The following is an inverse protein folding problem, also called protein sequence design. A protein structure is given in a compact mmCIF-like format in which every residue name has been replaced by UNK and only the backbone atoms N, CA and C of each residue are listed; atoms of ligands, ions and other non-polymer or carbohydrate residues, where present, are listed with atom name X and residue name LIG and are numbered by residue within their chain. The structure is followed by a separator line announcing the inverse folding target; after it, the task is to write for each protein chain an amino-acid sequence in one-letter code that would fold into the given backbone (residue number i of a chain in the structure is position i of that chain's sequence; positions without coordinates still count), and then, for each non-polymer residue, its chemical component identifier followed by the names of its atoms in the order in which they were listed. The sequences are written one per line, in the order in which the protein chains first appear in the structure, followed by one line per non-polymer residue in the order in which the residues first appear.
data_IF_869525553211
#
_entry.id   IF_869525553211
#
_cell.length_a   1.000
_cell.length_b   1.000
_cell.length_c   1.000
_cell.angle_alpha   90.00
_cell.angle_beta   90.00
_cell.angle_gamma   90.00
#
_symmetry.space_group_name_H-M   'P 1'
#
loop_
_entity.id
_entity.type
_entity.pdbx_description
1 polymer ?
#
# COMPACT_ATOMS: atom_id res chain seq x y z
N UNK A 1 -10.18 -18.31 23.83
CA UNK A 1 -9.42 -17.93 22.54
C UNK A 1 -8.33 -17.29 23.17
N UNK A 2 -7.24 -16.75 22.69
CA UNK A 2 -5.93 -16.20 23.49
C UNK A 2 -6.65 -14.56 22.44
N UNK A 3 -6.30 -13.92 23.26
CA UNK A 3 -6.43 -12.23 22.44
C UNK A 3 -5.55 -12.05 21.20
N UNK A 4 -6.52 -12.41 20.06
CA UNK A 4 -5.82 -12.04 19.05
C UNK A 4 -5.56 -10.82 18.69
N UNK A 5 -4.36 -10.50 17.88
CA UNK A 5 -3.60 -9.25 18.24
C UNK A 5 -4.39 -7.95 17.33
N UNK A 6 -5.12 -7.53 17.86
CA UNK A 6 -5.99 -6.29 17.22
C UNK A 6 -5.41 -5.57 16.16
N UNK A 7 -4.30 -5.01 17.10
CA UNK A 7 -3.32 -4.17 16.00
C UNK A 7 -3.08 -4.70 14.50
N UNK A 8 -2.16 -6.16 14.65
CA UNK A 8 -1.70 -6.72 13.42
C UNK A 8 -3.11 -7.06 12.73
N UNK A 9 -4.60 -7.36 12.93
CA UNK A 9 -5.65 -7.71 12.17
C UNK A 9 -6.13 -6.05 11.49
N UNK A 10 -6.03 -4.91 12.52
CA UNK A 10 -6.14 -3.67 11.73
C UNK A 10 -4.88 -3.40 10.54
N UNK A 11 -4.19 -3.81 10.60
CA UNK A 11 -2.79 -3.35 9.70
C UNK A 11 -2.58 -4.38 8.71
N UNK A 12 -3.60 -5.08 8.83
CA UNK A 12 -3.60 -6.96 7.86
C UNK A 12 -5.16 -6.11 6.55
N UNK A 13 -5.28 -5.22 7.43
CA UNK A 13 -7.73 -4.92 7.01
C UNK A 13 -6.38 -3.44 5.92
N UNK A 14 -6.11 -2.79 6.77
CA UNK A 14 -5.75 -1.46 6.16
C UNK A 14 -4.60 -1.82 4.89
N UNK A 15 -3.87 -2.63 4.80
CA UNK A 15 -3.32 -3.01 3.50
C UNK A 15 -4.28 -3.91 2.60
N UNK A 16 -5.43 -4.44 2.73
CA UNK A 16 -6.22 -5.23 2.48
C UNK A 16 -7.33 -4.12 1.50
N UNK A 17 -7.26 -2.66 1.73
CA UNK A 17 -8.15 -1.83 1.70
C UNK A 17 -7.59 -1.02 0.09
N UNK A 18 -6.26 -0.60 0.47
CA UNK A 18 -4.99 -0.52 -0.42
C UNK A 18 -4.96 -1.44 -1.88
N UNK A 19 -5.38 -2.64 -1.54
CA UNK A 19 -5.38 -3.61 -2.33
C UNK A 19 -6.50 -3.74 -3.24
N UNK A 20 -7.78 -3.54 -2.54
CA UNK A 20 -8.79 -3.17 -3.16
C UNK A 20 -9.09 -1.80 -3.79
N UNK A 21 -8.41 -0.57 -3.27
CA UNK A 21 -8.09 0.33 -4.18
C UNK A 21 -7.63 0.62 -5.18
N UNK A 22 -6.49 -0.28 -5.39
CA UNK A 22 -5.69 -0.72 -6.63
C UNK A 22 -6.29 -1.20 -7.71
N UNK A 23 -7.39 -1.93 -7.35
CA UNK A 23 -8.42 -2.88 -8.25
C UNK A 23 -9.32 -2.31 -8.99
N UNK A 24 -9.72 -1.21 -7.72
CA UNK A 24 -11.45 -0.26 -8.29
C UNK A 24 -10.45 1.07 -9.86
N UNK A 25 -9.09 1.66 -9.14
CA UNK A 25 -8.69 2.41 -9.80
C UNK A 25 -8.23 1.84 -11.37
N UNK A 26 -7.92 0.41 -11.03
CA UNK A 26 -7.88 0.06 -12.52
C UNK A 26 -8.69 -0.23 -13.71
N UNK A 27 -9.97 -0.23 -13.30
CA UNK A 27 -11.23 -0.28 -13.60
C UNK A 27 -11.71 1.08 -14.48
N UNK A 28 -10.76 1.92 -14.26
CA UNK A 28 -11.21 3.43 -14.63
C UNK A 28 -10.56 3.90 -16.47
N UNK A 29 -11.02 4.59 -17.00
CA UNK A 29 -10.60 4.75 -18.32
C UNK A 29 -9.30 5.29 -19.02
N UNK A 30 -9.07 6.13 -17.86
CA UNK A 30 -8.01 6.89 -17.70
C UNK A 30 -6.66 5.73 -17.67
N UNK A 31 -7.18 4.77 -17.10
CA UNK A 31 -5.91 3.55 -16.41
C UNK A 31 -4.79 3.21 -17.33
N UNK A 32 -5.47 3.01 -18.59
CA UNK A 32 -4.48 2.58 -19.62
C UNK A 32 -3.54 3.34 -20.05
N UNK A 33 -4.40 4.58 -20.03
CA UNK A 33 -2.86 5.45 -20.58
C UNK A 33 -1.93 6.33 -19.22
N UNK A 34 -2.45 6.06 -18.31
CA UNK A 34 -1.33 6.72 -16.95
C UNK A 34 -1.45 6.24 -16.05
N UNK A 35 -2.12 4.66 -15.97
CA UNK A 35 -2.34 3.81 -14.84
C UNK A 35 -0.72 3.56 -14.40
N UNK A 36 -0.08 3.12 -14.57
CA UNK A 36 1.74 2.79 -14.31
C UNK A 36 1.97 3.69 -13.74
N UNK A 37 2.02 5.34 -14.27
CA UNK A 37 2.60 6.15 -13.31
C UNK A 37 1.73 6.66 -11.55
N UNK A 38 0.34 6.66 -11.50
CA UNK A 38 -0.46 7.08 -10.84
C UNK A 38 -0.43 5.92 -9.72
N UNK A 39 -0.55 4.44 -10.03
CA UNK A 39 -1.06 3.87 -9.32
C UNK A 39 0.24 2.16 -9.14
N UNK A 40 1.23 1.89 -8.05
CA UNK A 40 1.93 0.60 -8.77
C UNK A 40 1.22 -0.97 -8.93
N UNK A 41 1.44 -1.59 -9.80
CA UNK A 41 1.08 -2.95 -9.86
C UNK A 41 0.84 -3.76 -8.77
N UNK A 42 -0.64 -3.98 -8.85
CA UNK A 42 -1.93 -4.81 -7.82
C UNK A 42 -1.09 -5.65 -6.93
N UNK A 43 -0.41 -6.41 -8.17
CA UNK A 43 0.91 -7.60 -7.09
C UNK A 43 1.48 -7.45 -6.64
N UNK A 44 2.13 -5.53 -6.33
CA UNK A 44 2.89 -5.30 -5.14
C UNK A 44 1.91 -4.98 -3.88
N UNK A 45 0.55 -4.82 -3.72
CA UNK A 45 -0.23 -4.88 -2.72
C UNK A 45 -0.81 -6.76 -2.09
N UNK A 46 -1.33 -7.45 -3.38
CA UNK A 46 -1.55 -8.32 -3.09
C UNK A 46 -0.57 -9.66 -2.25
N UNK A 47 0.45 -9.47 -2.17
CA UNK A 47 2.02 -9.99 -1.64
C UNK A 47 2.10 -9.52 -0.80
N UNK A 48 2.25 -8.81 0.41
CA UNK A 48 1.68 -8.10 1.42
C UNK A 48 0.49 -8.37 1.70
N UNK A 49 -0.17 -8.11 1.36
CA UNK A 49 -1.99 -8.61 2.04
C UNK A 49 -1.62 -9.83 1.98
N UNK A 50 -1.57 -11.13 1.25
CA UNK A 50 -1.26 -12.38 2.18
C UNK A 50 0.05 -12.41 2.93
N UNK A 51 0.50 -11.99 3.24
CA UNK A 51 1.71 -12.42 4.04
C UNK A 51 1.30 -11.86 5.52
N UNK A 52 0.46 -10.64 5.17
CA UNK A 52 0.01 -10.19 6.84
C UNK A 52 -1.59 -11.44 6.92
N UNK A 53 -1.93 -11.24 6.11
CA UNK A 53 -3.27 -12.59 6.61
C UNK A 53 -2.21 -13.89 6.99
N UNK A 54 -1.62 -14.66 6.61
CA UNK A 54 -1.16 -15.46 6.91
C UNK A 54 0.13 -15.37 8.27
N UNK A 55 0.50 -14.31 8.58
CA UNK A 55 1.19 -14.25 9.68
C UNK A 55 0.10 -13.87 10.80
N UNK A 56 -0.73 -13.22 10.54
CA UNK A 56 -1.98 -12.88 11.38
C UNK A 56 -2.57 -14.05 11.89
N UNK A 57 -2.60 -15.13 10.65
CA UNK A 57 -3.42 -16.77 10.66
C UNK A 57 -2.33 -17.23 12.56
N UNK A 58 -1.64 -17.34 11.80
CA UNK A 58 -0.44 -18.02 12.88
C UNK A 58 0.39 -17.52 13.83
N UNK A 59 -0.32 -16.43 13.97
CA UNK A 59 0.77 -15.61 14.85
C UNK A 59 2.02 -14.71 15.30
N UNK A 60 2.61 -14.78 13.92
CA UNK A 60 4.07 -14.96 14.09
C UNK A 60 4.38 -13.43 13.40
N UNK A 61 4.98 -12.68 14.35
CA UNK A 61 5.49 -11.15 14.15
C UNK A 61 6.53 -11.20 12.72
N UNK A 62 7.06 -12.15 12.95
CA UNK A 62 8.30 -11.91 11.76
C UNK A 62 7.56 -11.39 10.31
N UNK A 63 6.19 -12.27 10.22
CA UNK A 63 5.65 -11.82 8.83
C UNK A 63 5.21 -10.28 8.64
N UNK A 64 4.53 -9.71 9.54
CA UNK A 64 4.44 -8.68 9.87
C UNK A 64 5.63 -7.22 9.58
N UNK A 65 6.95 -7.86 10.08
CA UNK A 65 7.65 -7.09 9.82
C UNK A 65 8.50 -7.33 8.53
N UNK A 66 8.33 -8.51 7.51
CA UNK A 66 8.54 -8.72 6.17
C UNK A 66 7.43 -7.98 5.35
N UNK A 67 5.78 -8.35 5.20
CA UNK A 67 5.43 -7.36 4.49
C UNK A 67 5.49 -5.69 4.58
N UNK A 68 5.88 -5.36 5.69
CA UNK A 68 6.12 -3.94 6.54
C UNK A 68 7.40 -3.08 5.36
N UNK A 69 8.27 -4.05 5.31
CA UNK A 69 9.88 -3.65 4.83
C UNK A 69 8.98 -3.64 3.07
N UNK A 70 8.36 -5.10 2.95
CA UNK A 70 7.94 -5.01 0.86
C UNK A 70 7.36 -3.58 0.98
N UNK A 71 6.20 -3.74 1.67
CA UNK A 71 6.00 -2.15 1.04
C UNK A 71 6.63 -0.88 1.45
N UNK A 72 7.77 -0.84 2.33
CA UNK A 72 8.62 0.29 2.34
C UNK A 72 8.82 0.58 0.93
N UNK A 73 9.86 -0.78 0.54
CA UNK A 73 10.36 -0.75 -0.56
C UNK A 73 9.67 -0.52 -2.09
N UNK A 74 8.26 -1.02 -1.67
CA UNK A 74 7.23 -0.52 -3.31
C UNK A 74 6.95 0.87 -2.83
N UNK A 75 6.93 1.81 -2.16
CA UNK A 75 7.18 3.47 -1.63
C UNK A 75 8.07 4.14 -1.86
N UNK A 76 8.93 3.48 -2.04
CA UNK A 76 10.41 3.88 -2.14
C UNK A 76 10.02 3.73 -3.82
N UNK A 77 10.04 2.66 -4.53
CA UNK A 77 10.15 2.78 -6.16
C UNK A 77 8.81 3.31 -6.99
N UNK A 78 7.86 3.93 -5.86
CA UNK A 78 6.53 4.29 -6.64
C UNK A 78 7.16 5.95 -6.63
N UNK A 79 8.06 6.40 -5.88
CA UNK A 79 8.92 7.69 -5.67
C UNK A 79 9.21 7.73 -7.18
N UNK A 80 9.89 7.02 -7.45
CA UNK A 80 10.45 7.47 -8.88
C UNK A 80 9.20 7.73 -10.17
N UNK A 81 7.80 7.93 -9.66
CA UNK A 81 6.81 8.50 -10.43
C UNK A 81 6.54 9.53 -10.56
N UNK A 82 7.32 10.44 -9.40
CA UNK A 82 6.93 11.90 -9.08
C UNK A 82 7.11 12.96 -10.05
N UNK A 83 7.28 12.32 -11.70
CA UNK A 83 7.56 13.41 -12.68
C UNK A 83 6.00 13.66 -12.91
N UNK A 84 5.15 12.81 -12.68
CA UNK A 84 3.38 12.86 -12.79
C UNK A 84 2.91 14.34 -12.04
N UNK A 85 3.84 14.74 -11.31
CA UNK A 85 3.14 16.02 -10.36
C UNK A 85 4.25 17.45 -10.57
N UNK A 86 5.57 17.08 -11.32
CA UNK A 86 5.68 18.31 -11.97
C UNK A 86 5.38 18.73 -13.59
N UNK A 87 5.06 18.14 -13.78
CA UNK A 87 4.64 17.65 -15.31
C UNK A 87 5.22 17.90 -16.35
N UNK A 88 6.44 16.64 -15.85
CA UNK A 88 7.39 15.80 -16.79
C UNK A 88 6.76 15.06 -17.39
N UNK A 89 6.32 14.15 -17.36
CA UNK A 89 5.29 13.08 -17.48
C UNK A 89 3.54 14.19 -18.08
N UNK A 90 3.78 14.04 -19.84
CA UNK A 90 2.31 15.03 -20.20
C UNK A 90 1.00 13.91 -19.50
N UNK A 91 0.25 14.40 -19.50
CA UNK A 91 -0.91 14.33 -18.66
C UNK A 91 -2.39 15.03 -19.41
N UNK A 92 -3.02 14.44 -20.42
CA UNK A 92 -3.91 15.55 -21.20
C UNK A 92 -4.99 15.93 -19.81
N UNK A 93 -5.12 17.63 -19.79
CA UNK A 93 -5.59 18.69 -19.26
C UNK A 93 -6.85 17.78 -18.46
N UNK A 94 -7.61 17.21 -19.41
CA UNK A 94 -9.41 16.44 -18.58
C UNK A 94 -9.04 15.41 -17.55
N UNK A 95 -7.98 14.90 -18.09
CA UNK A 95 -7.37 13.41 -16.67
C UNK A 95 -6.48 13.88 -15.82
N UNK A 96 -5.42 14.65 -15.76
CA UNK A 96 -4.51 15.50 -15.10
C UNK A 96 -4.80 15.27 -13.49
N UNK A 97 -6.41 16.33 -12.97
CA UNK A 97 -6.96 15.87 -11.63
C UNK A 97 -6.80 14.66 -10.80
N UNK A 98 -7.67 13.85 -11.39
CA UNK A 98 -7.66 12.39 -11.08
C UNK A 98 -6.46 11.83 -11.11
N UNK A 99 -5.74 11.29 -12.27
CA UNK A 99 -4.52 11.08 -12.13
C UNK A 99 -3.76 11.85 -10.70
N UNK A 100 -3.62 13.04 -10.93
CA UNK A 100 -2.42 13.35 -9.66
C UNK A 100 -2.83 13.10 -8.48
N UNK A 101 -4.44 13.09 -7.90
CA UNK A 101 -4.94 12.88 -6.90
C UNK A 101 -5.16 11.01 -6.62
N UNK A 102 -5.07 10.26 -7.37
CA UNK A 102 -4.54 8.88 -7.70
C UNK A 102 -3.28 8.85 -7.20
N UNK A 103 -2.56 9.41 -7.63
CA UNK A 103 -1.03 9.48 -7.09
C UNK A 103 -0.32 9.36 -5.58
N UNK A 104 -1.18 10.84 -5.53
CA UNK A 104 -0.77 11.53 -4.02
C UNK A 104 -1.37 10.66 -2.83
N UNK A 105 -3.07 10.04 -3.12
CA UNK A 105 -3.59 9.56 -2.32
C UNK A 105 -3.13 7.89 -2.07
N UNK A 106 -2.08 7.06 -3.44
CA UNK A 106 -1.53 6.01 -2.50
C UNK A 106 -0.71 6.16 -2.06
N UNK A 107 0.44 7.40 -2.53
CA UNK A 107 1.97 7.67 -1.49
C UNK A 107 1.35 7.58 -0.27
N UNK A 108 0.36 8.64 -0.16
CA UNK A 108 -0.12 8.81 1.61
C UNK A 108 -0.06 7.42 2.35
N UNK A 109 -0.93 6.70 1.29
CA UNK A 109 -1.45 5.18 2.01
C UNK A 109 -0.98 4.34 2.51
N UNK A 110 0.30 4.36 1.43
CA UNK A 110 1.51 3.01 1.11
C UNK A 110 2.37 3.70 2.55
N UNK A 111 2.61 4.75 2.31
CA UNK A 111 3.26 5.36 3.42
C UNK A 111 3.02 5.11 4.83
N UNK A 112 1.18 5.62 5.07
CA UNK A 112 0.78 5.53 6.49
C UNK A 112 0.49 3.98 6.51
N UNK A 113 0.20 2.81 5.73
CA UNK A 113 0.68 1.39 5.72
C UNK A 113 1.65 1.21 6.30
N UNK A 114 2.79 1.61 5.65
CA UNK A 114 4.01 1.20 6.34
C UNK A 114 4.79 1.62 7.95
N UNK A 115 4.28 3.03 7.43
CA UNK A 115 4.35 3.87 9.23
C UNK A 115 3.41 2.46 10.39
N UNK A 116 2.44 2.42 9.98
CA UNK A 116 1.52 1.43 10.80
C UNK A 116 1.92 0.33 10.84
N UNK A 117 2.77 -0.23 9.82
CA UNK A 117 3.67 -2.02 10.30
C UNK A 117 4.64 -1.87 10.54
N UNK A 118 5.07 -0.90 10.95
CA UNK A 118 6.07 -0.91 11.60
C UNK A 118 5.84 -0.20 13.23
N UNK A 119 5.12 0.98 13.35
CA UNK A 119 4.02 1.49 14.80
C UNK A 119 3.83 -0.51 15.69
N UNK A 120 3.13 -1.13 14.38
CA UNK A 120 2.42 -2.27 15.23
C UNK A 120 3.41 -3.17 15.92
N UNK A 121 4.56 -3.76 14.66
CA UNK A 121 5.69 -4.53 15.31
C UNK A 121 6.52 -3.89 16.42
N UNK A 122 6.43 -2.78 16.66
CA UNK A 122 7.27 -2.75 17.55
C UNK A 122 6.38 -2.55 19.13
N UNK A 123 5.23 -2.08 18.83
CA UNK A 123 4.12 -2.19 20.10
C UNK A 123 3.95 -4.33 20.64
N UNK A 124 4.03 -4.48 19.42
CA UNK A 124 3.69 -5.87 19.74
C UNK A 124 4.89 -6.61 20.32
N UNK A 125 6.29 -6.18 19.91
CA UNK A 125 7.33 -6.70 20.68
C UNK A 125 7.36 -6.05 22.13
N UNK A 126 7.10 -5.15 22.81
CA UNK A 126 7.19 -4.26 23.38
C UNK A 126 6.14 -4.80 24.84
N UNK A 127 5.27 -5.48 24.38
CA UNK A 127 3.86 -5.91 25.22
C UNK A 127 4.10 -7.22 25.43
N UNK A 128 5.34 -8.13 24.73
CA UNK A 128 5.72 -9.42 25.11
C UNK A 128 6.48 -9.22 26.60
#
# INVERSE_FOLDING_TARGET
MKERNLLYFITALTVTILLILSLVIRTMPWFRAYGSFAMPPFYYFLIPTIILWVGWFFEENAFLLAATILMSVFFGLHLDNTGILNGDIHVISSQAPVVRTVFVLTLMLVAGSSGLGYFTYYKLRTVK
#
